data_IF_740576902779
#
_entry.id   IF_740576902779
#
_cell.length_a   1.000
_cell.length_b   1.000
_cell.length_c   1.000
_cell.angle_alpha   90.00
_cell.angle_beta   90.00
_cell.angle_gamma   90.00
#
_symmetry.space_group_name_H-M   'P 1'
#
loop_
_entity.id
_entity.type
_entity.pdbx_description
1 polymer ?
#
# COMPACT_ATOMS: atom_id res chain seq x y z
N UNK A 1 13.49 -0.45 8.65
CA UNK A 1 11.66 0.44 8.17
C UNK A 1 10.61 -0.58 8.30
N UNK A 2 9.62 -1.27 9.18
CA UNK A 2 8.87 -1.76 9.22
C UNK A 2 7.33 -1.34 8.36
N UNK A 3 6.88 -1.90 7.49
CA UNK A 3 5.88 -1.37 6.53
C UNK A 3 5.15 -2.68 5.81
N UNK A 4 3.70 -2.05 5.52
CA UNK A 4 3.07 -2.89 5.25
C UNK A 4 2.48 -2.11 3.89
N UNK A 5 2.24 -2.98 2.27
CA UNK A 5 2.52 -2.23 1.22
C UNK A 5 0.91 -2.90 0.87
N UNK A 6 0.45 -2.28 -0.14
CA UNK A 6 -0.96 -2.46 -1.13
C UNK A 6 -0.71 -2.86 -2.08
N UNK A 7 -1.53 -3.86 -2.88
CA UNK A 7 -1.90 -3.81 -4.76
C UNK A 7 -2.97 -3.50 -4.63
N UNK A 8 -3.43 -3.20 -5.87
CA UNK A 8 -4.61 -3.23 -6.14
C UNK A 8 -4.85 -4.17 -7.69
N UNK A 9 -5.59 -5.40 -7.15
CA UNK A 9 -5.81 -6.35 -7.95
C UNK A 9 -6.68 -6.09 -8.84
N UNK A 10 -7.89 -5.10 -8.70
CA UNK A 10 -9.04 -4.66 -9.49
C UNK A 10 -8.71 -3.52 -10.35
N UNK A 11 -7.75 -3.27 -10.55
CA UNK A 11 -7.82 -1.84 -11.79
C UNK A 11 -6.71 -2.08 -12.67
N UNK A 12 -6.78 -1.53 -13.83
CA UNK A 12 -5.98 -1.01 -14.62
C UNK A 12 -5.59 0.26 -14.82
N UNK A 13 -4.18 -0.17 -14.76
CA UNK A 13 -3.15 1.39 -14.90
C UNK A 13 -2.98 1.85 -16.44
N UNK A 14 -2.82 2.94 -17.00
CA UNK A 14 -1.97 3.81 -18.07
C UNK A 14 -2.41 2.57 -19.44
N UNK A 15 -3.84 1.94 -19.61
CA UNK A 15 -4.14 1.20 -20.66
C UNK A 15 -3.82 -0.73 -20.68
N UNK A 16 -3.09 -0.69 -19.48
CA UNK A 16 -2.17 -2.18 -18.96
C UNK A 16 -4.07 -3.05 -18.57
N UNK A 17 -3.81 -4.13 -18.77
CA UNK A 17 -4.56 -5.26 -18.51
C UNK A 17 -4.54 -5.21 -16.93
N UNK A 18 -5.61 -5.86 -16.40
CA UNK A 18 -5.35 -5.83 -14.82
C UNK A 18 -4.09 -6.87 -14.05
N UNK A 19 -4.02 -7.93 -15.18
CA UNK A 19 -2.47 -9.14 -14.24
C UNK A 19 -1.13 -7.99 -14.67
N UNK A 20 -1.37 -7.35 -16.00
CA UNK A 20 -0.21 -6.23 -15.75
C UNK A 20 -0.13 -5.17 -15.28
N UNK A 21 -0.98 -4.82 -14.42
CA UNK A 21 -1.18 -3.65 -13.57
C UNK A 21 -0.80 -4.30 -12.56
N UNK A 22 -1.27 -5.69 -12.13
CA UNK A 22 -1.23 -5.86 -10.96
C UNK A 22 0.46 -6.19 -11.23
N UNK A 23 1.35 -6.67 -11.69
CA UNK A 23 2.12 -7.64 -12.00
C UNK A 23 3.46 -6.18 -11.56
N UNK A 24 2.76 -4.92 -12.42
CA UNK A 24 3.50 -3.90 -12.42
C UNK A 24 3.88 -3.12 -11.30
N UNK A 25 3.15 -2.98 -10.59
CA UNK A 25 2.60 -2.60 -8.80
C UNK A 25 3.21 -4.03 -8.06
N UNK A 26 3.63 -4.91 -8.40
CA UNK A 26 4.03 -5.87 -7.10
C UNK A 26 5.26 -5.53 -7.26
N UNK A 27 6.01 -5.74 -8.90
CA UNK A 27 7.30 -5.47 -9.25
C UNK A 27 7.83 -4.09 -8.40
N UNK A 28 7.56 -3.02 -8.71
CA UNK A 28 8.16 -1.85 -8.34
C UNK A 28 7.80 -1.80 -7.09
N UNK A 29 7.11 -2.40 -5.66
CA UNK A 29 7.18 -1.68 -4.80
C UNK A 29 7.80 -2.86 -4.04
N UNK A 30 8.02 -4.20 -4.44
CA UNK A 30 9.25 -5.11 -4.46
C UNK A 30 10.13 -4.75 -4.14
N UNK A 31 11.04 -4.18 -5.58
CA UNK A 31 12.06 -3.49 -6.27
C UNK A 31 12.39 -2.41 -4.61
N UNK A 32 11.35 -1.72 -4.64
CA UNK A 32 11.53 -0.73 -3.76
C UNK A 32 12.23 -0.92 -2.31
N UNK A 33 11.01 -2.08 -1.68
CA UNK A 33 11.07 -2.65 -0.08
C UNK A 33 12.53 -3.01 -0.13
N UNK A 34 13.27 -3.91 -1.39
CA UNK A 34 14.43 -4.40 -1.36
C UNK A 34 15.69 -3.39 -1.34
N UNK A 35 15.59 -2.23 -2.08
CA UNK A 35 16.38 -1.03 -2.12
C UNK A 35 16.65 -0.21 -0.58
N UNK A 36 15.25 -0.44 -0.12
CA UNK A 36 15.41 0.82 0.78
C UNK A 36 15.20 -0.74 2.27
N UNK A 37 15.60 -1.86 2.51
CA UNK A 37 16.07 -2.78 3.44
C UNK A 37 14.05 -3.07 4.54
N UNK A 38 13.15 -2.61 4.00
CA UNK A 38 11.87 -2.90 4.28
C UNK A 38 11.34 -3.99 5.03
N UNK A 39 11.41 -3.93 6.33
CA UNK A 39 10.71 -5.26 7.11
C UNK A 39 9.07 -5.20 6.68
N UNK A 40 8.54 -6.31 5.81
CA UNK A 40 7.38 -6.22 5.68
C UNK A 40 6.17 -7.21 6.78
N UNK A 41 5.34 -6.52 7.60
CA UNK A 41 4.70 -6.67 8.62
C UNK A 41 3.36 -7.76 8.04
N UNK A 42 3.63 -8.64 8.64
CA UNK A 42 2.18 -9.21 8.57
C UNK A 42 1.40 -9.49 10.03
N UNK A 43 -0.29 -8.53 10.06
CA UNK A 43 -0.86 -8.98 10.53
C UNK A 43 -1.60 -10.00 10.75
N UNK A 44 -1.88 -10.35 9.73
CA UNK A 44 -3.45 -11.16 10.06
C UNK A 44 -2.03 -13.10 9.85
N UNK A 45 -1.95 -13.71 10.50
CA UNK A 45 -1.14 -14.96 10.37
C UNK A 45 -1.80 -16.25 9.13
N UNK A 46 -3.13 -15.79 8.64
CA UNK A 46 -3.63 -16.67 7.37
C UNK A 46 -3.66 -15.95 6.29
N UNK A 47 -2.73 -14.50 6.52
CA UNK A 47 -2.40 -13.72 4.74
C UNK A 47 -1.82 -14.94 3.81
N UNK A 48 -2.10 -14.93 2.92
CA UNK A 48 -1.65 -16.22 1.54
C UNK A 48 -0.70 -15.32 1.04
N UNK A 49 -0.79 -13.70 0.92
CA UNK A 49 0.59 -13.18 0.46
C UNK A 49 0.71 -11.80 1.35
N UNK A 50 2.22 -11.34 0.60
CA UNK A 50 2.59 -10.29 1.87
C UNK A 50 2.04 -9.16 1.91
N UNK A 51 1.06 -8.81 1.05
CA UNK A 51 0.55 -7.52 0.72
C UNK A 51 -1.01 -7.62 1.23
N UNK A 52 -1.90 -6.06 1.24
CA UNK A 52 -2.93 -6.11 1.53
C UNK A 52 -3.93 -6.08 -0.15
N UNK A 53 -4.84 -6.36 -0.60
CA UNK A 53 -5.50 -6.15 -1.95
C UNK A 53 -6.70 -5.61 -1.34
N UNK A 54 -7.35 -5.55 0.08
CA UNK A 54 -8.96 -4.78 0.11
C UNK A 54 -8.18 -4.31 1.63
N UNK A 55 -8.49 -2.62 1.47
CA UNK A 55 -8.19 -1.69 2.37
C UNK A 55 -8.73 -1.95 3.33
N UNK A 56 -10.38 -2.08 3.40
CA UNK A 56 -10.85 -2.31 4.66
C UNK A 56 -10.53 -3.48 5.24
N UNK A 57 -10.23 -4.94 4.74
CA UNK A 57 -9.40 -6.13 5.46
C UNK A 57 -7.78 -5.45 6.43
N UNK A 58 -6.94 -4.57 5.73
CA UNK A 58 -6.07 -3.90 6.56
C UNK A 58 -6.22 -2.81 7.53
N UNK A 59 -7.66 -2.13 7.16
CA UNK A 59 -8.06 -1.42 8.50
C UNK A 59 -8.53 -2.05 9.27
N UNK A 60 -9.18 -3.68 9.38
CA UNK A 60 -9.70 -4.27 10.83
C UNK A 60 -8.66 -4.51 11.10
N UNK A 61 -7.23 -4.89 10.22
CA UNK A 61 -6.33 -5.81 11.19
C UNK A 61 -5.79 -4.94 12.00
N UNK A 62 -5.12 -3.83 11.19
CA UNK A 62 -4.09 -3.00 11.93
C UNK A 62 -4.84 -2.13 13.48
N UNK A 63 -6.14 -2.39 13.62
CA UNK A 63 -7.08 -1.64 14.37
C UNK A 63 -7.45 -2.69 15.59
N UNK A 64 -7.45 -4.15 14.92
CA UNK A 64 -7.23 -5.27 15.53
C UNK A 64 -5.75 -5.36 17.06
N UNK A 65 -4.94 -5.39 16.11
CA UNK A 65 -4.00 -5.64 16.21
C UNK A 65 -2.56 -3.87 17.21
N UNK A 66 -3.45 -2.76 17.06
CA UNK A 66 -3.27 -1.74 17.25
C UNK A 66 -1.59 -1.15 17.20
N UNK A 67 -0.89 -1.54 16.04
CA UNK A 67 0.56 -1.82 15.60
C UNK A 67 0.09 0.03 14.96
N UNK A 68 1.19 0.57 15.29
CA UNK A 68 2.08 1.31 14.72
C UNK A 68 3.11 1.32 14.03
N UNK A 69 3.25 1.37 12.15
CA UNK A 69 3.75 1.09 11.57
C UNK A 69 4.90 2.21 11.06
N UNK A 70 6.20 2.25 10.57
CA UNK A 70 6.98 3.61 10.23
C UNK A 70 6.29 3.52 8.77
N UNK A 71 5.58 3.06 7.66
CA UNK A 71 5.13 2.98 6.42
C UNK A 71 4.11 2.35 5.72
N UNK A 72 3.30 3.25 5.13
CA UNK A 72 2.30 2.36 4.43
C UNK A 72 2.78 2.43 2.54
N UNK A 73 3.05 1.51 1.86
CA UNK A 73 3.33 1.52 0.63
C UNK A 73 2.68 1.33 -0.32
N UNK A 74 2.41 2.28 -1.77
CA UNK A 74 1.07 2.07 -2.58
C UNK A 74 1.89 2.60 -3.96
N UNK A 75 1.58 1.83 -4.97
CA UNK A 75 2.10 2.16 -6.30
C UNK A 75 0.87 3.00 -6.65
N UNK A 76 1.71 4.75 -6.77
CA UNK A 76 0.66 5.89 -7.68
C UNK A 76 -0.37 5.89 -6.03
N UNK A 77 -1.13 7.12 -6.48
CA UNK A 77 -2.65 7.57 -6.06
C UNK A 77 -3.54 6.67 -5.89
N UNK A 78 -3.38 6.45 -7.57
CA UNK A 78 -4.65 6.19 -8.25
C UNK A 78 -5.33 4.31 -7.52
N UNK A 79 -4.36 3.69 -7.16
CA UNK A 79 -4.46 2.76 -6.81
C UNK A 79 -5.91 2.42 -5.23
N UNK A 80 -5.31 3.27 -4.99
CA UNK A 80 -6.11 3.76 -3.43
C UNK A 80 -7.16 5.14 -3.71
N UNK A 81 -7.42 5.47 -4.71
CA UNK A 81 -8.35 6.11 -5.40
C UNK A 81 -9.81 6.06 -4.96
N UNK A 82 -10.21 5.31 -5.44
CA UNK A 82 -11.82 4.42 -4.99
C UNK A 82 -11.83 4.48 -3.47
N UNK A 83 -11.11 4.24 -2.84
CA UNK A 83 -11.09 4.20 -1.20
C UNK A 83 -11.33 5.51 -0.76
N UNK A 84 -10.34 6.16 -1.01
CA UNK A 84 -10.13 7.52 -0.43
C UNK A 84 -11.42 8.31 -0.62
N UNK A 85 -12.00 8.50 -1.83
CA UNK A 85 -13.36 9.01 -2.32
C UNK A 85 -14.63 8.20 -1.38
N UNK A 86 -14.93 7.27 -1.81
CA UNK A 86 -15.84 6.38 -0.93
C UNK A 86 -15.51 6.65 0.48
N UNK A 87 -14.83 6.46 0.78
CA UNK A 87 -14.35 6.06 2.76
C UNK A 87 -13.43 7.17 2.98
N UNK A 88 -13.77 8.84 2.70
CA UNK A 88 -12.63 9.42 3.72
C UNK A 88 -12.53 9.54 4.47
N UNK A 89 -13.21 9.38 6.10
CA UNK A 89 -12.92 8.99 7.26
C UNK A 89 -12.46 7.82 7.56
N UNK A 90 -12.48 6.36 6.80
CA UNK A 90 -11.74 5.57 7.02
C UNK A 90 -10.29 5.39 6.16
N UNK A 91 -10.08 6.12 5.32
CA UNK A 91 -8.64 6.33 4.70
C UNK A 91 -7.96 7.46 6.14
N UNK A 92 -8.50 8.62 6.25
CA UNK A 92 -7.62 9.13 7.26
C UNK A 92 -7.52 7.94 8.74
N UNK A 93 -8.22 7.41 8.85
CA UNK A 93 -7.62 6.39 10.18
C UNK A 93 -7.01 5.59 10.14
N UNK A 94 -6.66 5.03 8.66
CA UNK A 94 -5.99 4.36 8.08
C UNK A 94 -4.62 4.85 8.20
N UNK A 95 -4.62 5.93 7.65
CA UNK A 95 -3.04 6.64 7.69
C UNK A 95 -2.43 7.16 9.24
N UNK A 96 -3.23 7.24 9.75
CA UNK A 96 -2.93 7.84 11.25
C UNK A 96 -2.58 6.09 11.77
N UNK A 97 -2.22 5.07 11.51
CA UNK A 97 -1.08 3.66 12.13
C UNK A 97 -0.25 3.96 11.34
N UNK A 98 0.57 4.73 10.73
CA UNK A 98 1.65 4.63 9.70
C UNK A 98 2.41 6.25 9.88
N UNK A 99 3.48 6.13 9.89
CA UNK A 99 4.82 7.46 10.04
C UNK A 99 4.83 8.17 9.08
N UNK A 100 4.76 7.71 7.62
CA UNK A 100 4.66 8.11 6.42
C UNK A 100 3.71 6.92 5.58
N UNK A 101 3.07 7.54 4.39
CA UNK A 101 2.61 7.56 3.04
C UNK A 101 3.26 6.99 2.21
N UNK A 102 4.12 5.69 1.30
CA UNK A 102 5.22 6.12 0.55
C UNK A 102 4.45 5.49 -0.81
N UNK A 103 4.63 6.70 -1.29
CA UNK A 103 3.58 6.57 -2.75
C UNK A 103 4.86 6.75 -4.38
N UNK A 104 4.68 5.65 -4.51
CA UNK A 104 6.17 5.23 -5.82
C UNK A 104 4.95 5.29 -7.36
N UNK A 105 5.67 5.85 -7.80
CA UNK A 105 4.77 6.18 -9.38
C UNK A 105 6.58 5.96 -10.16
N UNK A 106 5.71 4.87 -11.54
CA UNK A 106 6.90 4.82 -12.47
C UNK A 106 7.40 5.98 -13.20
N UNK A 107 7.20 6.72 -12.93
CA UNK A 107 7.39 8.18 -13.91
C UNK A 107 8.14 9.21 -13.21
N UNK A 108 8.59 8.70 -11.61
CA UNK A 108 9.18 9.69 -10.85
C UNK A 108 10.25 8.75 -10.44
N UNK A 109 11.77 8.54 -10.71
CA UNK A 109 12.74 8.26 -10.12
C UNK A 109 13.05 8.30 -8.54
N UNK A 110 12.45 9.05 -8.11
CA UNK A 110 12.33 9.33 -6.69
C UNK A 110 10.68 9.25 -5.81
N UNK A 111 10.73 8.59 -4.58
CA UNK A 111 9.63 7.82 -4.24
C UNK A 111 8.94 9.49 -3.28
N UNK A 112 7.94 9.63 -3.96
CA UNK A 112 7.02 11.07 -3.16
C UNK A 112 6.87 10.53 -1.89
N UNK A 113 7.18 11.04 -0.96
CA UNK A 113 7.10 11.04 0.53
C UNK A 113 6.29 11.80 0.69
N UNK A 114 4.59 11.85 0.91
CA UNK A 114 3.76 12.59 1.83
C UNK A 114 4.58 12.42 3.29
N UNK A 115 4.51 13.45 3.90
CA UNK A 115 4.71 13.48 5.41
C UNK A 115 3.30 14.39 5.69
N UNK A 116 2.54 13.14 6.69
CA UNK A 116 0.36 13.63 6.84
C UNK A 116 1.32 14.59 8.51
#
# INVERSE_FOLDING_TARGET
MKGIYFINDRISLNGLTKEESFTLQEQTISTFIKNHTIEVVKLNPYQLYDYYTIPHALLHDIKKHRVYLDCFIQYSPKVMEDFIHSYPARWFILKSFFNEIVTIDAQIDLPAKFIV
#
